data_IF_093111640159
#
_entry.id   IF_093111640159
#
_cell.length_a   1.000
_cell.length_b   1.000
_cell.length_c   1.000
_cell.angle_alpha   90.00
_cell.angle_beta   90.00
_cell.angle_gamma   90.00
#
_symmetry.space_group_name_H-M   'P 1'
#
loop_
_entity.id
_entity.type
_entity.pdbx_description
1 polymer ?
#
# COMPACT_ATOMS: atom_id res chain seq x y z
N UNK A 1 -30.16 -12.60 -0.83
CA UNK A 1 -28.28 -12.04 -1.30
C UNK A 1 -27.63 -13.12 -0.54
N UNK A 2 -26.06 -13.35 -1.42
CA UNK A 2 -25.18 -14.26 -0.92
C UNK A 2 -24.22 -12.96 -0.72
N UNK A 3 -23.85 -12.80 0.17
CA UNK A 3 -22.87 -12.12 0.74
C UNK A 3 -22.07 -12.17 2.14
N UNK A 4 -20.61 -12.27 2.09
CA UNK A 4 -19.76 -12.62 2.61
C UNK A 4 -19.00 -11.06 3.39
N UNK A 5 -18.71 -11.78 4.64
CA UNK A 5 -17.56 -10.45 5.47
C UNK A 5 -16.57 -11.40 5.68
N UNK A 6 -15.45 -10.55 4.64
CA UNK A 6 -14.20 -11.40 4.85
C UNK A 6 -13.33 -10.38 5.84
N UNK A 7 -12.53 -10.96 6.41
CA UNK A 7 -11.71 -10.46 7.71
C UNK A 7 -10.20 -11.07 7.51
N UNK A 8 -9.92 -12.53 8.38
CA UNK A 8 -8.56 -12.97 8.29
C UNK A 8 -7.98 -13.35 6.53
N UNK A 9 -9.09 -13.70 5.67
CA UNK A 9 -9.14 -14.13 4.44
C UNK A 9 -8.62 -12.86 3.77
N UNK A 10 -8.93 -11.67 3.70
CA UNK A 10 -8.57 -10.42 3.29
C UNK A 10 -6.88 -9.96 3.50
N UNK A 11 -6.21 -10.53 4.60
CA UNK A 11 -5.15 -10.56 5.16
C UNK A 11 -3.77 -10.80 5.42
N UNK A 12 -4.35 -12.20 5.09
CA UNK A 12 -3.66 -13.52 5.20
C UNK A 12 -4.07 -14.83 4.05
N UNK A 13 -3.64 -14.20 3.30
CA UNK A 13 -3.74 -15.10 1.96
C UNK A 13 -2.68 -15.38 1.10
N UNK A 14 -1.83 -16.11 1.73
CA UNK A 14 -0.05 -16.03 1.27
C UNK A 14 -0.38 -15.92 -0.32
N UNK A 15 -1.06 -17.04 -1.16
CA UNK A 15 -1.30 -17.61 -2.38
C UNK A 15 -1.52 -16.28 -3.21
N UNK A 16 -1.59 -14.75 -2.64
CA UNK A 16 -2.53 -14.17 -3.59
C UNK A 16 -1.80 -12.39 -2.75
N UNK A 17 -0.28 -12.31 -2.97
CA UNK A 17 0.30 -11.32 -2.50
C UNK A 17 0.61 -10.25 -3.94
N UNK A 18 0.59 -8.70 -3.29
CA UNK A 18 1.14 -7.89 -4.33
C UNK A 18 2.78 -8.10 -4.38
N UNK A 19 3.34 -8.41 -5.86
CA UNK A 19 5.20 -8.10 -5.41
C UNK A 19 5.52 -7.11 -5.56
N UNK A 20 4.62 -5.96 -5.48
CA UNK A 20 5.29 -4.49 -4.77
C UNK A 20 5.52 -4.32 -3.08
N UNK A 21 4.29 -5.43 -2.76
CA UNK A 21 3.91 -5.04 -1.48
C UNK A 21 4.98 -5.73 -0.84
N UNK A 22 5.53 -6.84 -1.07
CA UNK A 22 6.10 -7.98 -0.43
C UNK A 22 7.69 -7.70 -0.67
N UNK A 23 8.34 -7.09 -1.80
CA UNK A 23 8.92 -6.27 -2.12
C UNK A 23 9.74 -5.22 -1.17
N UNK A 24 8.90 -4.61 -1.38
CA UNK A 24 8.69 -3.14 -0.25
C UNK A 24 8.87 -3.37 1.30
N UNK A 25 7.87 -3.85 1.61
CA UNK A 25 8.08 -4.70 3.15
C UNK A 25 9.60 -5.32 3.61
N UNK A 26 9.54 -5.91 2.66
CA UNK A 26 11.25 -6.35 2.64
C UNK A 26 12.57 -5.40 2.69
N UNK A 27 12.48 -4.84 2.08
CA UNK A 27 13.32 -3.35 2.24
C UNK A 27 12.99 -2.26 3.00
N UNK A 28 12.02 -2.15 3.59
CA UNK A 28 11.68 -1.34 4.79
C UNK A 28 12.28 -2.19 6.06
N UNK A 29 12.31 -3.22 6.49
CA UNK A 29 12.58 -3.82 7.09
C UNK A 29 14.29 -3.77 6.83
N UNK A 30 14.98 -4.18 6.15
CA UNK A 30 16.30 -4.08 5.73
C UNK A 30 16.88 -2.33 5.95
N UNK A 31 16.24 -1.53 5.56
CA UNK A 31 16.42 0.11 5.64
C UNK A 31 16.33 0.01 6.99
N UNK A 32 15.42 -0.57 8.32
CA UNK A 32 15.22 -0.09 9.12
C UNK A 32 16.98 -0.58 10.25
N UNK A 33 17.42 -1.76 9.77
CA UNK A 33 18.66 -2.03 10.31
C UNK A 33 20.09 -1.40 9.84
N UNK A 34 20.00 -1.09 8.43
CA UNK A 34 20.71 0.12 8.00
C UNK A 34 20.82 1.52 8.52
N UNK A 35 20.02 1.95 9.14
CA UNK A 35 19.24 3.34 9.56
C UNK A 35 20.20 2.97 11.21
N UNK A 36 19.55 2.19 12.16
CA UNK A 36 20.03 1.89 13.33
C UNK A 36 21.02 1.72 12.69
N UNK A 37 22.16 0.67 12.61
CA UNK A 37 23.48 0.42 12.84
C UNK A 37 24.46 2.19 12.56
N UNK A 38 23.52 2.56 11.55
CA UNK A 38 24.89 3.62 10.98
C UNK A 38 24.70 5.37 11.80
N UNK A 39 23.29 5.08 12.30
CA UNK A 39 22.77 6.95 12.52
C UNK A 39 22.60 6.93 14.03
N UNK A 40 22.11 5.81 14.59
CA UNK A 40 21.93 5.96 16.03
C UNK A 40 20.79 6.08 16.25
N UNK A 41 19.57 6.38 15.23
CA UNK A 41 18.35 7.61 15.34
C UNK A 41 17.14 6.37 15.93
N UNK A 42 16.23 6.63 16.76
CA UNK A 42 15.61 6.22 16.57
C UNK A 42 14.32 7.23 16.12
N UNK A 43 13.60 6.29 14.87
CA UNK A 43 12.24 6.54 14.58
C UNK A 43 11.83 5.30 13.83
N UNK A 44 10.67 6.12 12.46
CA UNK A 44 10.35 4.99 12.13
C UNK A 44 10.39 5.31 10.38
N UNK A 45 10.66 4.39 9.81
CA UNK A 45 11.04 3.91 8.57
C UNK A 45 9.60 3.86 7.48
N UNK A 46 9.87 5.10 6.30
CA UNK A 46 8.87 5.62 5.46
C UNK A 46 9.44 5.50 4.07
N UNK A 47 8.09 4.89 3.59
CA UNK A 47 8.01 4.95 1.75
C UNK A 47 7.65 6.29 1.06
N UNK A 48 8.43 6.67 0.64
CA UNK A 48 8.65 7.83 -0.82
C UNK A 48 8.65 7.51 -1.78
N UNK A 49 6.82 7.98 -1.71
CA UNK A 49 6.49 8.09 -3.36
C UNK A 49 7.79 8.64 -4.58
N UNK A 50 7.95 8.41 -5.96
CA UNK A 50 8.33 9.12 -6.91
C UNK A 50 7.38 8.50 -7.93
N UNK A 51 7.25 9.39 -9.07
CA UNK A 51 6.34 8.81 -9.86
C UNK A 51 4.69 8.24 -9.87
N UNK A 52 4.47 7.52 -11.17
CA UNK A 52 3.28 7.43 -11.37
C UNK A 52 3.32 5.94 -12.40
N UNK A 53 2.45 5.05 -11.98
CA UNK A 53 1.90 3.73 -13.22
C UNK A 53 3.69 3.48 -13.45
N UNK A 54 3.68 2.96 -14.66
CA UNK A 54 5.33 2.32 -14.88
C UNK A 54 6.47 3.24 -14.03
N UNK A 55 6.18 4.24 -14.39
CA UNK A 55 7.51 4.86 -13.46
C UNK A 55 7.33 5.11 -11.74
N UNK A 56 6.45 3.92 -11.21
CA UNK A 56 6.62 4.08 -9.97
C UNK A 56 7.60 3.74 -9.17
N UNK A 57 8.02 4.37 -8.33
CA UNK A 57 9.27 3.46 -7.52
C UNK A 57 9.19 4.16 -5.58
N UNK A 58 10.02 3.78 -5.09
CA UNK A 58 9.81 4.33 -3.75
C UNK A 58 10.65 4.34 -3.13
N UNK A 59 11.66 5.48 -2.40
CA UNK A 59 13.04 5.70 -1.54
C UNK A 59 11.96 5.61 0.07
N UNK A 60 13.42 5.07 0.60
CA UNK A 60 13.44 4.88 1.92
C UNK A 60 14.12 6.04 3.23
N UNK A 61 13.31 6.55 4.00
CA UNK A 61 13.99 7.39 4.53
C UNK A 61 13.34 7.34 5.92
N UNK A 62 13.93 7.99 7.24
CA UNK A 62 13.54 7.79 8.45
C UNK A 62 12.65 9.25 9.12
N UNK A 63 12.14 8.64 9.76
CA UNK A 63 11.04 10.14 10.60
C UNK A 63 10.91 9.79 11.76
N UNK A 64 10.82 10.94 12.67
CA UNK A 64 10.45 10.97 14.18
C UNK A 64 9.41 9.87 14.64
N UNK A 65 9.52 9.16 15.73
CA UNK A 65 7.98 8.63 16.15
C UNK A 65 6.57 9.84 16.50
N UNK A 66 7.72 11.03 17.05
CA UNK A 66 6.41 12.21 16.93
C UNK A 66 5.80 12.57 16.07
N UNK A 67 6.76 12.45 15.24
CA UNK A 67 5.96 13.00 13.46
C UNK A 67 4.47 12.28 13.22
N UNK A 68 4.76 11.20 13.56
CA UNK A 68 4.18 9.93 13.42
C UNK A 68 2.68 9.71 14.00
N UNK A 69 2.92 9.60 15.61
CA UNK A 69 2.37 9.42 16.62
C UNK A 69 0.76 10.17 16.39
N UNK A 70 -0.12 9.34 16.66
CA UNK A 70 -1.72 9.94 16.82
C UNK A 70 -1.88 10.61 15.52
N UNK A 71 -1.41 10.43 14.37
CA UNK A 71 -1.58 11.00 12.94
C UNK A 71 -2.32 9.42 11.83
N UNK A 72 -3.35 10.10 11.07
CA UNK A 72 -4.39 9.08 10.75
C UNK A 72 -3.83 9.53 9.03
N UNK A 73 -3.73 8.84 8.07
CA UNK A 73 -3.88 8.66 6.56
C UNK A 73 -5.29 8.34 6.28
N UNK A 74 -6.16 9.25 6.29
CA UNK A 74 -7.25 9.80 5.81
C UNK A 74 -7.59 9.34 4.00
N UNK A 75 -8.29 8.32 3.80
CA UNK A 75 -8.55 8.41 2.60
C UNK A 75 -8.94 10.06 1.54
N UNK A 76 -8.75 10.50 0.57
CA UNK A 76 -8.66 12.08 -0.22
C UNK A 76 -9.60 11.59 -0.14
N UNK A 77 -10.80 13.02 -0.27
CA UNK A 77 -12.15 13.14 -0.95
C UNK A 77 -11.99 13.08 -2.31
N UNK A 78 -11.12 13.72 -2.80
CA UNK A 78 -10.63 13.69 -4.15
C UNK A 78 -11.03 11.88 -5.12
N UNK A 79 -10.72 10.95 -4.25
CA UNK A 79 -10.66 9.98 -4.56
C UNK A 79 -11.67 8.79 -4.33
N UNK A 80 -12.80 10.15 -3.80
CA UNK A 80 -14.64 9.24 -3.77
C UNK A 80 -14.96 10.12 -5.11
N UNK A 81 -15.63 9.94 -5.63
CA UNK A 81 -16.96 10.43 -6.52
C UNK A 81 -18.11 11.03 -6.26
N UNK A 82 -18.56 11.89 -6.80
CA UNK A 82 -19.46 12.97 -5.68
C UNK A 82 -21.06 12.25 -5.26
N UNK A 83 -21.34 11.13 -5.79
CA UNK A 83 -22.62 10.39 -5.71
C UNK A 83 -21.80 9.44 -4.69
N UNK A 84 -20.39 9.62 -3.76
CA UNK A 84 -20.16 9.11 -2.76
C UNK A 84 -20.17 7.05 -2.85
N UNK A 85 -20.35 6.29 -3.77
CA UNK A 85 -20.50 4.68 -4.00
C UNK A 85 -19.62 4.33 -4.72
N UNK A 86 -18.37 4.93 -5.28
CA UNK A 86 -17.48 4.38 -6.38
C UNK A 86 -16.21 5.55 -5.88
N UNK A 87 -15.21 4.54 -6.09
CA UNK A 87 -13.66 5.43 -5.98
C UNK A 87 -13.67 5.95 -7.49
N UNK A 88 -12.66 7.10 -7.63
CA UNK A 88 -12.12 7.86 -8.83
C UNK A 88 -11.08 7.18 -9.70
N UNK A 89 -10.83 7.11 -10.42
CA UNK A 89 -9.56 6.82 -11.46
C UNK A 89 -8.24 7.69 -11.08
N UNK A 90 -8.77 9.11 -10.07
CA UNK A 90 -7.04 9.10 -9.37
C UNK A 90 -6.82 8.16 -8.90
N UNK A 91 -7.78 7.48 -7.83
CA UNK A 91 -7.46 6.18 -6.64
C UNK A 91 -7.29 5.25 -7.54
N UNK A 92 -7.79 5.14 -8.91
CA UNK A 92 -7.00 3.64 -9.62
C UNK A 92 -5.68 3.75 -10.15
N UNK A 93 -5.09 5.38 -10.18
CA UNK A 93 -4.17 5.58 -10.39
C UNK A 93 -3.15 5.43 -9.29
N UNK A 94 -3.63 5.99 -8.11
CA UNK A 94 -2.56 5.35 -6.94
C UNK A 94 -2.37 4.02 -6.85
N UNK A 95 -3.35 3.45 -6.76
CA UNK A 95 -3.69 2.06 -5.99
C UNK A 95 -2.80 1.08 -7.37
N UNK A 96 -3.32 1.48 -8.19
CA UNK A 96 -2.67 0.18 -9.13
C UNK A 96 -0.87 -0.43 -8.99
N UNK A 97 0.17 0.34 -9.44
CA UNK A 97 0.96 0.25 -8.64
C UNK A 97 1.26 -0.41 -7.65
N UNK A 98 0.44 -0.35 -6.66
CA UNK A 98 0.73 -0.99 -5.10
C UNK A 98 0.36 -2.62 -4.90
N UNK A 99 -0.88 -2.73 -6.13
CA UNK A 99 -1.70 -3.52 -6.12
C UNK A 99 -0.76 -5.13 -7.26
N UNK A 100 -0.41 -4.24 -8.14
CA UNK A 100 0.41 -5.28 -8.98
C UNK A 100 -0.69 -5.53 -9.94
N UNK A 101 -0.32 -6.35 -10.51
CA UNK A 101 -1.09 -7.82 -11.67
C UNK A 101 -2.50 -8.37 -10.99
N UNK A 102 -3.62 -7.80 -10.84
CA UNK A 102 -4.53 -8.98 -10.75
C UNK A 102 -4.87 -9.92 -11.63
N UNK A 103 -5.50 -11.02 -10.93
CA UNK A 103 -5.75 -12.14 -11.30
C UNK A 103 -6.91 -12.06 -12.36
N UNK A 104 -6.91 -12.91 -13.13
CA UNK A 104 -8.19 -13.25 -14.22
C UNK A 104 -9.22 -13.49 -13.76
N UNK A 105 -10.35 -12.62 -14.07
CA UNK A 105 -11.65 -13.18 -13.14
C UNK A 105 -12.03 -14.19 -14.66
N UNK A 106 -12.27 -15.47 -14.09
CA UNK A 106 -12.70 -16.41 -14.75
C UNK A 106 -14.42 -16.46 -14.90
N UNK A 107 -15.39 -16.16 -15.35
CA UNK A 107 -16.63 -16.73 -15.17
C UNK A 107 -17.30 -17.74 -16.28
N UNK A 108 -17.85 -18.71 -15.78
CA UNK A 108 -18.94 -19.55 -16.17
C UNK A 108 -19.85 -19.21 -17.27
N UNK A 109 -19.89 -19.37 -18.67
CA UNK A 109 -20.13 -19.17 -19.19
C UNK A 109 -21.27 -20.50 -19.54
N UNK A 110 -22.37 -19.21 -19.29
CA UNK A 110 -23.63 -20.86 -19.39
C UNK A 110 -24.02 -21.26 -21.29
#
# INVERSE_FOLDING_TARGET
MRADTFGYLQRSFPGLISPVDAYEARYCGRMAVYYASGLNTAGSVCLQRFGKGDRYRTETFVTTLASVAARTKSLAAEYIHEKGNNITEEFHEYVSPLVGRLPEVGYIKR
#
